data_IF_465242803066
#
_entry.id   IF_465242803066
#
_cell.length_a   1.000
_cell.length_b   1.000
_cell.length_c   1.000
_cell.angle_alpha   90.00
_cell.angle_beta   90.00
_cell.angle_gamma   90.00
#
_symmetry.space_group_name_H-M   'P 1'
#
loop_
_entity.id
_entity.type
_entity.pdbx_description
1 polymer ?
#
# COMPACT_ATOMS: atom_id res chain seq x y z
N UNK A 1 26.36 -9.41 17.86
CA UNK A 1 27.70 -10.20 18.29
C UNK A 1 27.50 -10.64 16.74
N UNK A 2 27.17 -9.92 15.44
CA UNK A 2 27.10 -10.68 14.24
C UNK A 2 28.09 -10.35 13.10
N UNK A 3 28.95 -9.55 13.28
CA UNK A 3 29.56 -8.74 12.26
C UNK A 3 30.87 -8.83 12.66
N UNK A 4 31.61 -9.80 12.88
CA UNK A 4 32.95 -10.34 13.16
C UNK A 4 33.16 -11.46 11.94
N UNK A 5 33.11 -11.22 10.81
CA UNK A 5 33.66 -12.30 9.73
C UNK A 5 33.97 -12.02 8.32
N UNK A 6 35.40 -11.70 7.91
CA UNK A 6 35.77 -11.87 6.92
C UNK A 6 35.37 -11.71 5.00
N UNK A 7 33.95 -11.06 5.18
CA UNK A 7 33.78 -11.62 3.77
C UNK A 7 34.60 -10.90 3.01
N UNK A 8 34.93 -11.31 1.64
CA UNK A 8 35.45 -10.55 0.80
C UNK A 8 34.73 -9.47 0.29
N UNK A 9 34.89 -8.23 0.46
CA UNK A 9 34.26 -6.88 0.11
C UNK A 9 33.27 -7.67 -1.39
N UNK A 10 31.77 -7.38 -1.23
CA UNK A 10 31.10 -7.77 -2.67
C UNK A 10 31.93 -6.69 -4.45
N UNK A 11 31.98 -7.55 -5.23
CA UNK A 11 32.36 -7.16 -6.67
C UNK A 11 32.00 -5.77 -6.76
N UNK A 12 30.39 -5.90 -6.23
CA UNK A 12 30.07 -4.28 -6.71
C UNK A 12 30.36 -2.95 -5.50
N UNK A 13 30.37 -3.33 -4.14
CA UNK A 13 31.04 -2.19 -3.19
C UNK A 13 32.35 -2.09 -3.63
N UNK A 14 33.42 -2.95 -4.13
CA UNK A 14 34.67 -2.79 -4.70
C UNK A 14 34.66 -1.35 -5.62
N UNK A 15 33.49 -1.59 -6.33
CA UNK A 15 33.57 -1.08 -7.85
C UNK A 15 33.00 0.28 -7.24
N UNK A 16 32.08 0.37 -5.88
CA UNK A 16 31.70 1.87 -6.05
C UNK A 16 32.17 2.52 -4.75
N UNK A 17 33.34 1.91 -4.49
CA UNK A 17 34.43 2.75 -4.06
C UNK A 17 35.12 3.88 -4.69
N UNK A 18 34.89 3.89 -5.81
CA UNK A 18 35.48 4.70 -6.62
C UNK A 18 34.39 5.72 -6.56
N UNK A 19 33.41 5.98 -5.90
CA UNK A 19 32.31 7.24 -6.07
C UNK A 19 31.97 7.76 -4.52
N UNK A 20 31.94 8.92 -4.39
CA UNK A 20 31.91 9.57 -3.58
C UNK A 20 30.30 9.26 -3.05
N UNK A 21 30.30 8.86 -1.59
CA UNK A 21 28.72 8.95 -0.94
C UNK A 21 28.33 10.27 -0.24
N UNK A 22 26.77 10.13 -1.27
CA UNK A 22 25.99 10.89 -0.37
C UNK A 22 26.29 11.48 0.67
N UNK A 23 26.88 12.97 1.25
CA UNK A 23 26.69 12.98 2.91
C UNK A 23 25.58 13.11 3.53
N UNK A 24 25.99 12.68 4.92
CA UNK A 24 24.64 12.38 5.47
C UNK A 24 23.83 13.39 5.99
N UNK A 25 24.78 14.77 6.05
CA UNK A 25 23.73 15.78 6.57
C UNK A 25 22.77 15.99 5.12
N UNK A 26 23.06 15.48 4.31
CA UNK A 26 21.49 16.25 3.25
C UNK A 26 20.62 14.94 3.40
N UNK A 27 20.39 14.05 3.99
CA UNK A 27 19.07 13.63 4.56
C UNK A 27 18.58 14.48 5.68
N UNK A 28 19.76 14.43 6.40
CA UNK A 28 18.91 15.52 7.83
C UNK A 28 18.27 16.60 7.64
N UNK A 29 18.93 17.20 6.40
CA UNK A 29 18.07 18.73 6.16
C UNK A 29 16.79 18.25 5.89
N UNK A 30 17.04 17.60 4.62
CA UNK A 30 15.16 17.31 4.05
C UNK A 30 14.45 16.27 5.05
N UNK A 31 14.71 15.80 5.93
CA UNK A 31 14.09 15.19 7.29
C UNK A 31 13.99 16.40 7.70
N UNK A 32 14.28 17.67 8.41
CA UNK A 32 13.94 18.27 9.12
C UNK A 32 13.61 19.89 8.64
N UNK A 33 13.83 19.69 7.53
CA UNK A 33 12.86 21.22 6.40
C UNK A 33 11.46 19.90 6.42
N UNK A 34 11.22 18.83 6.15
CA UNK A 34 10.21 18.45 6.10
C UNK A 34 9.14 17.92 7.14
N UNK A 35 9.37 18.18 8.03
CA UNK A 35 9.10 17.79 9.71
C UNK A 35 8.51 19.40 10.36
N UNK A 36 9.18 20.23 9.79
CA UNK A 36 8.87 21.79 10.04
C UNK A 36 7.69 22.37 8.97
N UNK A 37 8.06 22.09 7.71
CA UNK A 37 6.61 22.20 6.77
C UNK A 37 5.36 21.78 7.45
N UNK A 38 5.27 20.12 7.26
CA UNK A 38 4.31 19.33 7.99
C UNK A 38 3.75 20.17 9.39
N UNK A 39 4.56 20.59 9.85
CA UNK A 39 4.16 21.13 11.56
C UNK A 39 3.56 22.50 11.16
N UNK A 40 4.21 22.93 10.00
CA UNK A 40 3.55 24.69 9.97
C UNK A 40 2.24 24.37 9.30
N UNK A 41 2.04 23.36 8.63
CA UNK A 41 0.47 23.21 7.22
C UNK A 41 -0.37 22.84 8.53
N UNK A 42 0.44 21.49 9.42
CA UNK A 42 -0.92 21.67 10.48
C UNK A 42 -1.67 22.28 11.79
N UNK A 43 -0.55 23.42 11.96
CA UNK A 43 -1.20 24.69 12.79
C UNK A 43 -1.52 25.61 11.90
N UNK A 44 -1.08 25.95 10.48
CA UNK A 44 -1.65 27.21 9.98
C UNK A 44 -2.72 26.77 9.49
N UNK A 45 -3.36 25.34 8.44
CA UNK A 45 -4.61 24.78 7.94
C UNK A 45 -5.68 24.10 9.18
N UNK A 46 -5.04 24.54 10.93
CA UNK A 46 -5.94 23.59 11.65
C UNK A 46 -7.33 23.29 11.41
N UNK A 47 -8.11 24.21 11.05
CA UNK A 47 -9.49 24.13 11.07
C UNK A 47 -9.74 23.49 9.40
N UNK A 48 -8.31 22.49 8.79
CA UNK A 48 -8.96 22.08 8.19
C UNK A 48 -8.00 20.54 8.27
N UNK A 49 -6.73 20.55 7.93
CA UNK A 49 -6.19 19.43 8.51
C UNK A 49 -6.48 18.60 9.99
N UNK A 50 -7.07 19.14 10.92
CA UNK A 50 -7.31 18.92 12.79
C UNK A 50 -6.38 18.23 13.27
N UNK A 51 -5.01 17.98 13.16
CA UNK A 51 -3.89 17.09 13.45
C UNK A 51 -3.11 18.24 14.22
N UNK A 52 -2.64 17.87 15.56
CA UNK A 52 -2.38 18.97 16.60
C UNK A 52 -0.63 18.69 15.84
N UNK A 53 0.19 19.40 16.20
CA UNK A 53 1.53 18.80 16.40
C UNK A 53 2.49 18.14 16.99
N UNK A 54 1.66 17.98 17.88
CA UNK A 54 2.18 16.33 18.77
C UNK A 54 2.04 14.99 17.69
N UNK A 55 0.69 14.89 17.14
CA UNK A 55 0.44 13.99 16.59
C UNK A 55 1.61 14.17 15.11
N UNK A 56 2.11 14.88 14.50
CA UNK A 56 3.12 14.67 13.22
C UNK A 56 4.50 14.23 14.21
N UNK A 57 4.81 14.39 15.13
CA UNK A 57 6.27 13.79 15.96
C UNK A 57 5.61 12.25 16.34
N UNK A 58 4.43 11.81 16.87
CA UNK A 58 3.80 10.61 17.10
C UNK A 58 4.12 10.08 15.42
N UNK A 59 3.55 10.28 14.49
CA UNK A 59 3.78 9.40 13.47
C UNK A 59 5.11 9.25 12.80
N UNK A 60 5.67 10.03 12.49
CA UNK A 60 7.61 10.53 12.50
C UNK A 60 7.87 8.84 13.47
N UNK A 61 7.90 9.12 15.18
CA UNK A 61 8.34 8.08 15.80
C UNK A 61 8.05 7.18 15.04
N UNK A 62 6.66 6.33 15.20
CA UNK A 62 5.95 5.30 14.37
C UNK A 62 6.84 4.88 13.47
N UNK A 63 6.92 5.91 11.74
CA UNK A 63 7.49 5.64 10.81
C UNK A 63 9.04 5.00 11.41
N UNK A 64 10.02 5.88 11.80
CA UNK A 64 10.84 5.09 12.01
C UNK A 64 11.56 3.71 12.68
N UNK A 65 10.44 3.81 13.83
CA UNK A 65 10.34 2.36 14.53
C UNK A 65 10.21 1.13 13.88
N UNK A 66 8.94 1.35 12.65
CA UNK A 66 8.75 0.27 12.22
C UNK A 66 9.07 -0.22 10.72
N UNK A 67 9.63 1.19 10.34
CA UNK A 67 10.96 1.01 8.89
C UNK A 67 11.81 0.11 8.92
N UNK A 68 12.76 -0.07 9.58
CA UNK A 68 13.40 -1.09 10.04
C UNK A 68 12.77 -2.48 10.29
N UNK A 69 11.76 -2.68 11.14
CA UNK A 69 11.13 -4.87 10.98
C UNK A 69 10.68 -5.13 9.57
N UNK A 70 9.68 -3.78 9.24
CA UNK A 70 9.16 -4.00 7.79
C UNK A 70 10.05 -4.20 6.25
N UNK A 71 11.11 -3.29 6.83
CA UNK A 71 12.29 -3.27 5.59
C UNK A 71 12.81 -4.90 5.49
N UNK A 72 13.26 -5.59 7.04
CA UNK A 72 13.41 -7.33 6.80
C UNK A 72 12.79 -8.02 6.22
N UNK A 73 11.41 -7.68 6.47
CA UNK A 73 9.78 -8.38 5.97
C UNK A 73 9.75 -8.55 4.42
N UNK A 74 9.89 -7.06 3.90
CA UNK A 74 10.36 -6.74 3.06
C UNK A 74 11.40 -7.11 2.10
N UNK A 75 12.04 -6.97 2.72
CA UNK A 75 13.61 -6.97 1.83
C UNK A 75 13.85 -8.84 1.57
N UNK A 76 12.95 -10.03 2.46
CA UNK A 76 13.00 -11.43 2.24
C UNK A 76 11.93 -12.27 1.51
N UNK A 77 10.92 -11.25 2.05
CA UNK A 77 9.32 -11.90 1.07
C UNK A 77 9.05 -10.76 -0.37
N UNK A 78 9.56 -9.97 -0.50
CA UNK A 78 9.22 -8.80 -1.50
C UNK A 78 7.81 -8.59 -1.30
N UNK A 79 7.02 -8.54 0.50
CA UNK A 79 5.85 -8.35 0.70
C UNK A 79 6.51 -7.08 1.75
N UNK A 80 5.44 -5.78 1.11
CA UNK A 80 5.52 -4.75 2.24
C UNK A 80 3.91 -4.88 3.24
N UNK A 81 3.81 -5.43 4.38
CA UNK A 81 3.22 -5.55 5.20
C UNK A 81 2.28 -4.03 5.56
N UNK A 82 1.29 -3.43 5.35
CA UNK A 82 0.47 -2.73 5.59
C UNK A 82 0.61 -2.01 6.53
N UNK A 83 0.70 -0.74 7.09
CA UNK A 83 1.15 -0.61 8.45
C UNK A 83 -0.28 0.41 8.37
N UNK A 84 -0.88 1.10 7.45
CA UNK A 84 -2.45 1.71 7.86
C UNK A 84 -3.22 1.57 9.13
N UNK A 85 -3.55 0.09 9.31
CA UNK A 85 -4.39 -0.11 10.21
C UNK A 85 -3.91 0.45 11.84
N UNK A 86 -2.33 -0.23 11.78
CA UNK A 86 -1.98 0.49 12.93
C UNK A 86 -1.81 1.72 13.05
N UNK A 87 -1.27 2.73 12.44
CA UNK A 87 -1.60 4.14 12.08
C UNK A 87 -2.66 4.64 12.77
N UNK A 88 -3.58 4.46 12.18
CA UNK A 88 -5.27 4.55 12.40
C UNK A 88 -5.75 4.41 13.70
N UNK A 89 -5.10 2.72 14.18
CA UNK A 89 -5.56 2.31 15.22
C UNK A 89 -5.52 3.35 16.45
N UNK A 90 -3.58 3.47 16.52
CA UNK A 90 -3.36 4.67 17.66
C UNK A 90 -3.99 6.04 17.53
N UNK A 91 -4.03 6.60 16.48
CA UNK A 91 -4.42 8.19 16.60
C UNK A 91 -6.41 7.54 16.68
N UNK A 92 -6.75 6.92 16.11
CA UNK A 92 -8.24 6.63 16.97
C UNK A 92 -8.55 6.35 18.05
N UNK A 93 -7.65 6.34 18.40
CA UNK A 93 -7.97 5.86 20.23
C UNK A 93 -7.13 7.21 20.85
N UNK A 94 -6.14 8.00 20.56
CA UNK A 94 -5.71 8.80 21.03
C UNK A 94 -6.40 10.05 21.24
N UNK A 95 -6.67 10.25 19.66
CA UNK A 95 -7.32 11.90 19.10
C UNK A 95 -9.08 11.17 18.33
N UNK A 96 -10.24 10.38 19.10
CA UNK A 96 -11.00 10.11 18.18
C UNK A 96 -12.14 11.57 17.84
N UNK A 97 -12.85 11.16 17.20
CA UNK A 97 -13.31 12.27 16.57
C UNK A 97 -13.12 13.30 15.21
N UNK A 98 -11.97 13.12 14.97
CA UNK A 98 -11.38 13.99 13.90
C UNK A 98 -10.92 12.99 12.30
N UNK A 99 -11.99 12.42 11.58
CA UNK A 99 -11.82 11.77 10.21
C UNK A 99 -10.26 12.50 9.55
N UNK A 100 -10.22 14.08 9.36
CA UNK A 100 -9.11 14.51 8.70
C UNK A 100 -8.20 14.24 9.39
N UNK A 101 -7.55 14.27 10.94
CA UNK A 101 -6.32 13.69 11.58
C UNK A 101 -5.89 12.70 11.24
N UNK A 102 -7.18 11.75 11.08
CA UNK A 102 -6.02 10.34 11.37
C UNK A 102 -5.99 10.41 9.29
N UNK A 103 -6.60 10.99 8.67
CA UNK A 103 -6.03 10.84 7.28
C UNK A 103 -4.57 11.19 7.14
N UNK A 104 -4.39 12.43 7.48
CA UNK A 104 -2.97 13.12 8.03
C UNK A 104 -2.02 11.88 9.14
N UNK A 105 -2.51 11.82 9.63
CA UNK A 105 -1.47 10.69 10.50
C UNK A 105 -1.39 9.25 9.64
N UNK A 106 -2.19 9.03 8.95
CA UNK A 106 -2.22 7.90 8.43
C UNK A 106 -0.76 8.19 7.21
N UNK A 107 -1.01 9.34 6.74
CA UNK A 107 -0.18 9.63 5.15
C UNK A 107 1.00 9.95 5.78
N UNK A 108 1.62 10.71 7.17
CA UNK A 108 2.76 10.90 7.95
C UNK A 108 3.45 9.55 8.35
N UNK A 109 2.62 8.66 8.80
CA UNK A 109 3.10 7.37 9.56
C UNK A 109 3.61 6.61 8.17
N UNK A 110 2.82 5.77 7.63
CA UNK A 110 2.37 5.04 6.68
C UNK A 110 3.48 5.27 4.94
N UNK A 111 2.57 6.82 4.90
CA UNK A 111 2.70 6.61 3.19
C UNK A 111 4.86 7.65 3.20
N UNK A 112 5.19 8.06 4.54
CA UNK A 112 6.76 8.04 4.57
C UNK A 112 7.69 6.55 5.53
N UNK A 113 7.09 5.64 5.15
CA UNK A 113 7.67 4.65 5.43
C UNK A 113 7.59 3.56 4.19
N UNK A 114 6.54 3.99 3.34
CA UNK A 114 6.50 2.75 2.34
C UNK A 114 7.26 4.54 1.29
N UNK A 115 7.24 5.44 1.00
CA UNK A 115 8.46 5.69 0.44
C UNK A 115 10.04 5.37 0.77
N UNK A 116 10.72 5.40 2.14
CA UNK A 116 11.65 5.51 2.81
C UNK A 116 12.24 3.55 2.35
N UNK A 117 11.08 3.01 2.26
CA UNK A 117 11.56 1.62 1.76
C UNK A 117 11.58 1.59 0.33
N UNK A 118 11.32 2.26 -0.61
CA UNK A 118 11.40 2.53 -2.38
C UNK A 118 12.33 3.03 -2.53
N UNK A 119 12.64 4.49 -0.98
CA UNK A 119 14.05 4.66 -1.43
C UNK A 119 14.84 4.33 -1.31
N UNK A 120 15.25 3.48 -0.44
CA UNK A 120 16.26 2.32 0.09
C UNK A 120 16.54 0.75 -1.36
N UNK A 121 15.38 0.50 -1.80
CA UNK A 121 15.62 -0.31 -2.80
C UNK A 121 16.04 -0.09 -3.71
N UNK A 122 15.74 1.11 -4.52
CA UNK A 122 16.35 2.08 -5.84
C UNK A 122 18.03 2.46 -5.55
N UNK A 123 18.30 2.70 -4.21
CA UNK A 123 19.79 2.97 -3.65
C UNK A 123 20.49 1.34 -4.26
N UNK A 124 20.07 0.60 -3.40
CA UNK A 124 19.99 -0.81 -3.74
C UNK A 124 20.57 -0.92 -5.25
N UNK A 125 19.37 -0.65 -6.23
CA UNK A 125 19.24 -0.99 -7.70
C UNK A 125 20.05 -0.45 -8.45
N UNK A 126 20.53 0.94 -7.76
CA UNK A 126 21.06 1.64 -8.29
C UNK A 126 22.94 1.70 -8.10
N UNK A 127 23.07 0.77 -6.88
CA UNK A 127 24.65 0.15 -6.34
C UNK A 127 24.59 -1.19 -7.44
N UNK A 128 23.74 -2.00 -7.29
CA UNK A 128 23.95 -3.03 -8.87
C UNK A 128 23.79 -2.39 -9.93
N UNK A 129 23.70 -1.58 -10.04
CA UNK A 129 23.88 -0.90 -11.72
C UNK A 129 25.55 0.51 -12.04
N UNK A 130 25.83 0.36 -10.75
CA UNK A 130 27.17 1.11 -10.98
C UNK A 130 26.73 2.49 -11.19
N UNK A 131 25.58 3.08 -10.67
CA UNK A 131 25.15 4.37 -10.69
C UNK A 131 25.49 5.23 -9.44
N UNK A 132 26.76 6.53 -9.82
CA UNK A 132 26.97 6.93 -8.75
C UNK A 132 26.22 8.05 -7.91
N UNK A 133 26.28 7.44 -6.79
CA UNK A 133 24.78 7.45 -5.45
C UNK A 133 24.45 9.20 -5.16
N UNK A 134 25.44 10.10 -5.16
CA UNK A 134 24.81 11.76 -5.39
C UNK A 134 23.77 12.02 -6.81
N UNK A 135 24.19 11.14 -7.63
CA UNK A 135 23.48 11.51 -9.01
C UNK A 135 21.92 10.87 -9.01
N UNK A 136 22.02 9.45 -8.22
CA UNK A 136 20.66 8.94 -8.06
C UNK A 136 20.04 9.85 -6.82
N UNK A 137 20.39 10.31 -5.94
CA UNK A 137 19.92 11.09 -4.51
C UNK A 137 18.90 12.17 -5.47
N UNK A 138 20.07 13.13 -6.51
CA UNK A 138 19.22 13.64 -6.97
C UNK A 138 18.47 13.58 -7.84
N UNK A 139 18.55 12.72 -8.61
CA UNK A 139 17.61 12.34 -9.51
C UNK A 139 16.20 11.93 -8.65
N UNK A 140 16.40 11.39 -7.65
CA UNK A 140 15.18 10.68 -6.52
C UNK A 140 14.15 12.13 -6.09
N UNK A 141 15.34 13.25 -5.46
CA UNK A 141 14.66 14.49 -4.69
C UNK A 141 14.36 15.21 -6.37
N UNK A 142 14.12 15.22 -7.35
CA UNK A 142 13.95 16.20 -8.26
C UNK A 142 12.55 14.64 -9.19
N UNK A 143 12.57 13.45 -9.30
CA UNK A 143 11.91 12.86 -9.71
C UNK A 143 10.47 13.56 -8.38
N UNK A 144 10.87 13.72 -7.16
CA UNK A 144 9.76 13.53 -6.23
C UNK A 144 8.86 14.87 -6.46
N UNK A 145 9.59 15.74 -6.63
CA UNK A 145 9.19 17.42 -6.73
C UNK A 145 8.32 17.43 -8.00
N UNK A 146 9.04 17.03 -9.49
CA UNK A 146 8.11 16.91 -10.35
C UNK A 146 7.02 15.89 -10.12
N UNK A 147 6.43 14.83 -9.44
CA UNK A 147 5.83 14.31 -9.66
C UNK A 147 5.15 14.46 -8.68
N UNK A 148 4.92 15.38 -7.52
CA UNK A 148 4.04 15.99 -6.60
C UNK A 148 3.35 17.00 -7.45
N UNK A 149 4.44 17.90 -8.48
CA UNK A 149 3.67 18.97 -9.09
C UNK A 149 2.93 18.03 -10.48
N UNK A 150 2.92 17.46 -10.79
CA UNK A 150 1.97 17.06 -12.11
C UNK A 150 0.68 16.30 -11.26
N UNK A 151 0.72 15.55 -10.04
CA UNK A 151 -0.28 14.62 -9.55
C UNK A 151 -1.01 16.06 -8.81
N UNK A 152 -0.08 16.76 -8.04
CA UNK A 152 -1.16 18.20 -7.85
C UNK A 152 -2.15 18.88 -9.09
N UNK A 153 -1.47 19.29 -10.34
CA UNK A 153 -2.02 19.92 -11.42
C UNK A 153 -3.15 19.20 -12.07
N UNK A 154 -3.17 17.59 -11.99
CA UNK A 154 -3.79 16.71 -12.66
C UNK A 154 -5.03 16.48 -11.63
N UNK A 155 -4.97 16.37 -10.38
CA UNK A 155 -5.90 16.48 -9.50
C UNK A 155 -6.64 17.12 -9.52
N UNK A 156 -5.94 18.74 -9.59
CA UNK A 156 -7.47 19.95 -9.85
C UNK A 156 -7.60 20.28 -11.20
N UNK A 157 -7.31 19.91 -12.46
CA UNK A 157 -7.76 19.60 -13.59
C UNK A 157 -8.90 18.47 -13.57
N UNK A 158 -8.47 17.32 -13.12
CA UNK A 158 -9.96 16.37 -12.83
C UNK A 158 -11.12 16.97 -12.44
N UNK A 159 -10.97 17.79 -11.10
CA UNK A 159 -12.16 18.31 -10.01
C UNK A 159 -12.39 19.67 -10.66
N UNK A 160 -12.17 20.29 -11.54
CA UNK A 160 -13.03 21.40 -12.47
C UNK A 160 -13.16 20.49 -13.46
N UNK A 161 -12.92 20.00 -14.18
CA UNK A 161 -13.62 19.93 -15.55
C UNK A 161 -14.34 18.24 -15.50
N UNK A 162 -14.16 17.29 -14.66
CA UNK A 162 -15.06 16.47 -14.53
C UNK A 162 -16.58 16.48 -13.70
N UNK A 163 -17.56 16.70 -14.11
CA UNK A 163 -18.74 16.85 -13.78
C UNK A 163 -18.95 15.46 -12.48
N UNK A 164 -19.38 15.89 -11.31
CA UNK A 164 -19.87 14.24 -10.61
C UNK A 164 -18.97 13.61 -10.10
N UNK A 165 -17.66 13.88 -9.76
CA UNK A 165 -16.61 13.01 -9.80
C UNK A 165 -16.76 12.43 -8.80
N UNK A 166 -16.32 11.18 -8.62
CA UNK A 166 -16.60 9.78 -7.72
C UNK A 166 -18.10 10.25 -6.98
N UNK A 167 -19.27 10.29 -7.83
CA UNK A 167 -19.95 10.47 -7.33
C UNK A 167 -21.15 9.32 -7.58
N UNK A 168 -20.93 8.44 -7.31
CA UNK A 168 -21.85 6.82 -7.51
C UNK A 168 -23.08 6.52 -7.81
N UNK A 169 -23.88 7.69 -7.17
CA UNK A 169 -25.23 7.51 -7.62
C UNK A 169 -25.81 8.25 -8.92
N UNK A 170 -25.06 8.99 -9.36
CA UNK A 170 -25.41 9.58 -10.81
C UNK A 170 -24.22 9.12 -11.96
N UNK A 171 -22.87 8.70 -11.39
CA UNK A 171 -22.18 7.13 -12.63
C UNK A 171 -22.80 6.38 -12.61
N UNK A 172 -22.56 5.61 -13.82
CA UNK A 172 -22.99 3.89 -14.45
C UNK A 172 -22.42 3.22 -14.19
N UNK A 173 -22.41 2.12 -13.57
CA UNK A 173 -21.49 0.99 -13.46
C UNK A 173 -20.46 1.07 -14.14
N UNK A 174 -20.18 1.45 -15.07
CA UNK A 174 -18.97 1.35 -16.04
C UNK A 174 -18.19 2.49 -16.25
N UNK A 175 -18.69 3.53 -15.44
CA UNK A 175 -17.62 5.13 -15.47
C UNK A 175 -16.44 4.49 -15.03
N UNK A 176 -15.39 5.49 -15.67
CA UNK A 176 -13.79 5.10 -14.90
C UNK A 176 -13.86 6.18 -13.97
N UNK A 177 -14.61 6.93 -13.30
CA UNK A 177 -14.75 8.05 -13.01
C UNK A 177 -15.48 7.75 -11.41
N UNK A 178 -15.07 6.70 -10.88
CA UNK A 178 -15.81 5.62 -9.73
C UNK A 178 -14.47 6.26 -7.92
N UNK A 179 -13.48 6.21 -8.55
CA UNK A 179 -12.85 6.98 -7.72
C UNK A 179 -12.16 5.27 -6.42
N UNK A 180 -12.39 4.29 -6.84
CA UNK A 180 -12.36 3.07 -6.09
C UNK A 180 -11.60 3.44 -4.59
N UNK A 181 -10.25 3.85 -5.16
CA UNK A 181 -8.95 3.78 -3.91
C UNK A 181 -9.64 4.92 -3.03
N UNK A 182 -9.77 6.35 -3.57
CA UNK A 182 -9.97 7.25 -2.64
C UNK A 182 -11.86 7.50 -1.94
N UNK A 183 -12.54 6.54 -2.61
CA UNK A 183 -13.51 6.23 -1.30
C UNK A 183 -12.87 4.59 -0.43
N UNK A 184 -12.43 4.25 -0.62
CA UNK A 184 -12.11 3.16 0.45
C UNK A 184 -11.05 4.30 1.27
N UNK A 185 -10.35 4.99 1.24
CA UNK A 185 -10.07 5.57 1.72
C UNK A 185 -10.72 6.78 2.63
N UNK A 186 -11.49 7.52 2.46
CA UNK A 186 -12.93 7.67 2.73
C UNK A 186 -13.55 7.19 3.74
N UNK A 187 -13.88 6.08 3.47
CA UNK A 187 -14.71 5.09 4.89
C UNK A 187 -13.62 4.17 6.12
N UNK A 188 -12.47 4.26 5.23
CA UNK A 188 -11.47 4.38 6.47
C UNK A 188 -11.05 5.21 7.38
N UNK A 189 -11.34 6.45 6.79
CA UNK A 189 -10.93 7.24 7.81
C UNK A 189 -12.56 7.55 8.91
N UNK A 190 -14.02 7.55 8.59
CA UNK A 190 -14.62 7.63 9.07
C UNK A 190 -14.81 5.93 10.13
N UNK A 191 -14.67 5.23 9.82
CA UNK A 191 -14.19 3.58 10.72
C UNK A 191 -13.80 4.01 11.92
N UNK A 192 -12.19 5.00 11.55
CA UNK A 192 -10.79 5.01 12.24
C UNK A 192 -10.69 6.22 13.22
N UNK A 193 -10.87 6.77 12.34
CA UNK A 193 -10.95 8.49 12.68
C UNK A 193 -12.41 9.01 13.65
N UNK A 194 -12.92 9.02 13.14
CA UNK A 194 -14.41 10.15 13.24
C UNK A 194 -15.52 8.88 14.15
N UNK A 195 -15.84 7.81 13.86
CA UNK A 195 -16.30 6.55 14.73
C UNK A 195 -15.56 6.61 16.08
N UNK A 196 -14.09 6.06 16.03
CA UNK A 196 -13.01 5.39 16.53
C UNK A 196 -13.36 4.14 16.78
N UNK A 197 -12.07 3.34 17.03
CA UNK A 197 -11.64 1.89 17.14
C UNK A 197 -12.26 2.01 18.58
N UNK A 198 -12.59 2.51 19.53
CA UNK A 198 -13.38 1.81 20.49
C UNK A 198 -14.46 1.73 20.29
N UNK A 199 -15.33 2.79 19.31
CA UNK A 199 -16.85 2.34 19.10
C UNK A 199 -17.06 1.48 18.06
N UNK A 200 -16.75 0.74 17.56
CA UNK A 200 -16.61 -0.19 16.18
C UNK A 200 -16.04 -1.49 17.37
N UNK A 201 -14.93 -1.52 17.54
CA UNK A 201 -14.10 -2.54 18.12
C UNK A 201 -13.47 -2.79 19.33
N UNK A 202 -13.86 -1.87 20.15
CA UNK A 202 -13.64 -1.67 21.76
C UNK A 202 -14.52 -2.22 22.61
N UNK A 203 -15.14 -2.15 23.90
CA UNK A 203 -16.09 -2.53 24.52
C UNK A 203 -17.66 -2.19 24.17
N UNK A 204 -17.41 -0.87 23.38
CA UNK A 204 -18.80 -0.30 23.39
C UNK A 204 -19.35 -0.74 21.69
N UNK A 205 -18.38 -1.63 20.87
CA UNK A 205 -18.59 -2.20 20.16
C UNK A 205 -19.38 -3.28 19.77
N UNK A 206 -19.90 -3.91 18.33
CA UNK A 206 -20.08 -5.23 18.00
C UNK A 206 -19.31 -6.16 17.44
N UNK A 207 -17.68 -5.53 16.95
CA UNK A 207 -16.52 -6.08 16.28
C UNK A 207 -15.71 -5.99 17.00
N UNK A 208 -15.92 -6.25 18.49
CA UNK A 208 -14.79 -6.67 19.54
C UNK A 208 -14.52 -7.91 19.17
N UNK A 209 -14.62 -8.59 18.83
CA UNK A 209 -13.90 -9.84 18.64
C UNK A 209 -13.00 -10.45 17.44
N UNK A 210 -13.11 -9.03 16.95
CA UNK A 210 -12.20 -8.80 15.91
C UNK A 210 -10.27 -8.50 16.36
N UNK A 211 -10.58 -8.05 17.45
CA UNK A 211 -9.25 -7.52 17.97
C UNK A 211 -8.55 -9.13 18.40
N UNK A 212 -9.22 -9.91 18.52
CA UNK A 212 -8.61 -11.61 18.61
C UNK A 212 -7.68 -11.58 17.52
N UNK A 213 -7.79 -11.30 16.31
CA UNK A 213 -7.43 -11.92 15.26
C UNK A 213 -5.72 -10.70 15.13
N UNK A 214 -5.64 -9.88 15.91
CA UNK A 214 -4.06 -9.52 16.07
C UNK A 214 -3.26 -10.68 17.13
N UNK A 215 -4.52 -11.05 18.48
CA UNK A 215 -3.15 -12.25 19.19
C UNK A 215 -3.07 -13.77 17.85
N UNK A 216 -4.28 -13.90 17.04
CA UNK A 216 -3.73 -14.93 15.99
C UNK A 216 -2.79 -15.00 15.20
N UNK A 217 -2.62 -13.71 14.98
CA UNK A 217 -1.60 -12.46 13.94
C UNK A 217 -0.36 -12.77 14.57
N UNK A 218 0.32 -12.75 16.43
CA UNK A 218 1.09 -13.09 16.76
C UNK A 218 1.28 -14.21 17.14
N UNK A 219 0.53 -15.65 17.12
CA UNK A 219 0.51 -16.78 17.49
C UNK A 219 0.99 -17.85 16.11
N UNK A 220 0.62 -17.34 14.95
CA UNK A 220 0.67 -18.30 14.47
C UNK A 220 2.27 -18.52 13.50
N UNK A 221 2.60 -17.11 13.10
CA UNK A 221 4.26 -17.64 13.28
C UNK A 221 5.21 -18.83 14.17
N UNK A 222 4.90 -18.47 15.63
CA UNK A 222 5.69 -19.20 16.71
C UNK A 222 4.61 -20.82 16.42
N UNK A 223 3.88 -21.02 16.21
CA UNK A 223 3.20 -22.41 15.69
C UNK A 223 3.77 -22.75 14.40
N UNK A 224 4.62 -22.10 13.46
CA UNK A 224 5.30 -21.84 12.07
C UNK A 224 6.61 -22.52 12.97
N UNK A 225 7.07 -21.41 13.86
CA UNK A 225 8.65 -22.14 14.27
C UNK A 225 8.64 -23.22 15.09
N UNK A 226 7.83 -23.37 15.94
CA UNK A 226 7.42 -25.01 16.64
C UNK A 226 7.07 -26.22 15.95
N UNK A 227 6.06 -25.83 14.87
CA UNK A 227 6.21 -26.85 13.35
C UNK A 227 7.64 -27.46 12.75
N UNK A 228 8.57 -26.44 12.57
CA UNK A 228 9.84 -26.43 12.28
C UNK A 228 10.55 -27.53 13.74
N UNK A 229 11.02 -26.89 14.49
CA UNK A 229 11.26 -27.59 15.65
C UNK A 229 11.34 -29.06 15.56
N UNK A 230 9.57 -29.81 15.68
CA UNK A 230 9.03 -30.75 16.05
C UNK A 230 9.27 -31.92 14.76
N UNK A 231 9.16 -31.10 13.36
CA UNK A 231 9.31 -31.98 12.15
C UNK A 231 10.69 -31.35 11.56
N UNK A 232 11.92 -31.68 11.95
CA UNK A 232 13.13 -31.36 11.42
C UNK A 232 13.27 -31.99 9.78
N UNK A 233 12.69 -33.00 9.51
CA UNK A 233 12.58 -33.56 8.75
C UNK A 233 11.58 -32.86 7.85
N UNK A 234 11.13 -31.98 7.40
CA UNK A 234 10.00 -31.58 6.60
C UNK A 234 10.31 -30.16 6.17
N UNK A 235 10.94 -29.73 4.94
CA UNK A 235 11.46 -28.88 4.38
C UNK A 235 10.53 -28.24 4.01
N UNK A 236 9.28 -28.39 3.57
CA UNK A 236 8.09 -27.47 3.38
C UNK A 236 7.57 -26.80 4.32
N UNK A 237 7.64 -27.11 5.19
CA UNK A 237 7.25 -26.12 7.07
C UNK A 237 8.20 -24.72 6.58
N UNK A 238 9.03 -24.87 6.60
CA UNK A 238 10.13 -24.00 6.77
C UNK A 238 9.78 -22.58 5.72
N UNK A 239 8.89 -22.89 4.33
CA UNK A 239 8.26 -22.32 3.13
C UNK A 239 7.18 -21.48 3.89
N UNK A 240 6.46 -21.95 4.78
CA UNK A 240 5.11 -21.29 5.13
C UNK A 240 5.45 -19.90 5.97
N UNK A 241 5.57 -18.77 4.70
CA UNK A 241 5.40 -17.16 5.77
C UNK A 241 4.08 -16.58 5.89
N UNK A 242 3.99 -17.14 7.23
CA UNK A 242 2.20 -16.43 7.46
C UNK A 242 2.29 -14.53 7.43
N UNK A 243 3.11 -13.77 7.62
CA UNK A 243 2.71 -12.62 6.99
C UNK A 243 2.42 -12.52 5.57
N UNK A 244 3.07 -12.97 5.37
CA UNK A 244 2.45 -13.05 3.30
C UNK A 244 1.37 -14.23 3.24
N UNK A 245 0.80 -14.97 3.72
CA UNK A 245 -0.43 -15.67 4.16
C UNK A 245 -1.55 -14.73 4.14
N UNK A 246 -1.49 -13.99 5.17
CA UNK A 246 -2.04 -12.75 5.67
C UNK A 246 -2.14 -11.37 5.20
N UNK A 247 -1.28 -11.52 4.25
CA UNK A 247 -1.13 -9.93 3.19
C UNK A 247 -2.04 -10.52 2.16
N UNK A 248 -2.27 -11.19 1.77
CA UNK A 248 -2.59 -11.90 0.15
C UNK A 248 -4.08 -11.46 0.29
N UNK A 249 -4.63 -10.82 1.20
CA UNK A 249 -6.20 -10.23 1.11
C UNK A 249 -5.92 -8.65 1.09
N UNK A 250 -4.67 -7.97 1.71
CA UNK A 250 -4.53 -6.97 1.68
C UNK A 250 -5.08 -5.58 0.86
N UNK A 251 -5.21 -6.17 -0.72
CA UNK A 251 -6.13 -4.80 -1.92
C UNK A 251 -7.26 -5.42 -1.88
N UNK A 252 -7.97 -5.76 -1.12
CA UNK A 252 -9.51 -6.20 -0.91
C UNK A 252 -10.07 -5.29 0.57
N UNK A 253 -11.00 -4.35 -0.18
CA UNK A 253 -11.10 -3.41 -1.10
C UNK A 253 -9.94 -2.43 -1.12
N UNK A 254 -9.18 -2.11 -3.10
CA UNK A 254 -10.56 -1.88 -3.74
C UNK A 254 -10.63 -2.94 -4.71
N UNK A 255 -9.45 -4.18 -5.05
CA UNK A 255 -9.29 -4.98 -5.86
C UNK A 255 -10.67 -5.89 -5.53
N UNK A 256 -11.43 -6.17 -6.51
CA UNK A 256 -12.59 -7.01 -7.09
C UNK A 256 -12.35 -8.32 -6.92
N UNK A 257 -13.04 -8.92 -6.66
CA UNK A 257 -13.09 -10.91 -6.74
C UNK A 257 -12.84 -11.60 -7.88
N UNK A 258 -13.05 -9.94 -9.31
CA UNK A 258 -12.46 -10.73 -10.72
C UNK A 258 -10.74 -10.69 -10.74
N UNK A 259 -10.32 -9.95 -9.79
CA UNK A 259 -9.45 -9.19 -10.04
C UNK A 259 -8.11 -10.21 -9.20
N UNK A 260 -8.95 -10.50 -8.01
CA UNK A 260 -8.18 -11.58 -7.47
C UNK A 260 -8.31 -13.20 -7.96
N UNK A 261 -9.08 -13.81 -8.59
CA UNK A 261 -8.76 -14.69 -9.42
C UNK A 261 -8.30 -15.00 -10.65
N UNK A 262 -8.31 -13.78 -11.42
CA UNK A 262 -7.33 -13.44 -12.08
C UNK A 262 -6.13 -13.73 -11.50
N UNK A 263 -5.62 -12.75 -10.85
CA UNK A 263 -4.34 -12.88 -10.01
C UNK A 263 -3.93 -14.64 -9.55
N UNK A 264 -4.57 -14.82 -9.37
CA UNK A 264 -4.44 -16.64 -8.69
C UNK A 264 -4.25 -17.51 -10.39
N UNK A 265 -5.07 -16.84 -11.19
CA UNK A 265 -4.85 -17.92 -12.26
C UNK A 265 -3.91 -17.73 -12.80
N UNK A 266 -3.04 -16.34 -12.91
CA UNK A 266 -1.85 -15.78 -13.72
C UNK A 266 -0.61 -16.36 -12.67
N UNK A 267 -0.95 -16.86 -11.51
CA UNK A 267 -0.28 -17.30 -10.14
C UNK A 267 0.08 -18.51 -10.13
N UNK A 268 -1.21 -19.79 -10.63
CA UNK A 268 -1.02 -20.86 -10.93
C UNK A 268 -0.40 -21.50 -12.54
N UNK A 269 -0.92 -20.77 -13.28
CA UNK A 269 0.06 -20.58 -14.53
C UNK A 269 1.32 -20.56 -14.89
N UNK A 270 2.29 -19.66 -14.14
CA UNK A 270 3.46 -19.11 -14.11
C UNK A 270 4.13 -19.83 -13.00
N UNK A 271 3.85 -20.01 -11.65
CA UNK A 271 4.19 -20.48 -10.64
C UNK A 271 3.88 -21.81 -10.57
N UNK A 272 3.37 -22.39 -11.18
CA UNK A 272 2.93 -23.72 -11.33
C UNK A 272 3.24 -24.66 -12.54
N UNK A 273 2.57 -24.20 -13.19
CA UNK A 273 2.54 -25.06 -14.75
C UNK A 273 4.15 -24.74 -15.43
N UNK A 274 3.96 -23.89 -15.71
CA UNK A 274 5.37 -23.14 -16.52
C UNK A 274 6.66 -23.19 -15.51
N UNK A 275 6.58 -23.29 -14.43
CA UNK A 275 7.41 -23.55 -13.68
C UNK A 275 8.14 -24.85 -13.76
N UNK A 276 7.03 -25.66 -13.85
CA UNK A 276 7.16 -27.30 -13.51
C UNK A 276 7.76 -27.83 -15.07
N UNK A 277 6.72 -27.41 -15.92
CA UNK A 277 7.37 -28.30 -17.14
C UNK A 277 8.21 -27.64 -18.60
N UNK A 278 8.46 -25.99 -17.78
CA UNK A 278 9.76 -24.91 -18.77
C UNK A 278 10.73 -24.61 -17.47
N UNK A 279 11.14 -25.16 -16.97
CA UNK A 279 12.23 -24.41 -16.11
C UNK A 279 13.31 -22.95 -16.41
N UNK A 280 13.88 -23.47 -17.51
CA UNK A 280 15.12 -22.63 -18.11
C UNK A 280 13.96 -21.59 -19.31
N UNK A 281 12.79 -21.15 -19.41
CA UNK A 281 12.08 -20.47 -19.90
C UNK A 281 11.65 -19.70 -19.06
N UNK A 282 11.40 -20.40 -17.86
CA UNK A 282 10.78 -19.31 -16.42
C UNK A 282 11.66 -18.45 -15.94
N UNK A 283 13.10 -19.13 -15.56
CA UNK A 283 14.29 -18.48 -15.06
C UNK A 283 15.03 -17.32 -15.92
N UNK A 284 14.66 -17.23 -17.35
CA UNK A 284 15.29 -16.71 -18.21
C UNK A 284 14.02 -15.67 -18.56
N UNK A 285 13.06 -15.78 -18.15
CA UNK A 285 11.65 -14.99 -18.83
C UNK A 285 10.80 -14.03 -17.91
N UNK A 286 10.51 -14.72 -16.64
CA UNK A 286 9.43 -14.34 -15.96
C UNK A 286 9.72 -12.90 -15.90
N UNK A 287 10.84 -12.71 -15.08
CA UNK A 287 11.42 -11.01 -14.43
C UNK A 287 10.57 -10.27 -15.80
N UNK A 288 11.30 -10.68 -17.13
CA UNK A 288 10.77 -9.61 -18.08
C UNK A 288 9.97 -9.59 -18.89
N UNK A 289 8.95 -10.46 -18.51
CA UNK A 289 7.50 -10.95 -18.91
C UNK A 289 6.68 -10.08 -17.84
N UNK A 290 6.76 -10.48 -16.56
CA UNK A 290 6.20 -9.65 -15.44
C UNK A 290 6.39 -8.11 -15.45
N UNK A 291 7.69 -7.59 -15.75
CA UNK A 291 7.66 -6.05 -16.08
C UNK A 291 7.16 -5.75 -17.54
N UNK A 292 7.17 -6.21 -18.46
CA UNK A 292 6.39 -6.14 -20.09
C UNK A 292 4.74 -6.03 -19.51
N UNK A 293 4.46 -7.17 -18.81
CA UNK A 293 2.65 -6.69 -18.18
C UNK A 293 2.59 -5.78 -17.78
N UNK A 294 3.09 -5.25 -16.63
CA UNK A 294 3.31 -3.78 -16.03
C UNK A 294 3.08 -2.45 -16.97
N UNK A 295 4.30 -2.84 -17.82
CA UNK A 295 4.88 -1.48 -18.38
C UNK A 295 3.44 -1.65 -19.91
N UNK A 296 2.94 -2.40 -20.10
CA UNK A 296 1.87 -2.87 -21.00
C UNK A 296 0.46 -2.32 -20.62
N UNK A 297 0.29 -2.46 -19.42
CA UNK A 297 -0.68 -2.28 -18.75
C UNK A 297 -0.86 -0.82 -18.43
N UNK A 298 0.38 -0.46 -18.26
CA UNK A 298 -0.20 1.30 -17.94
C UNK A 298 -0.03 1.97 -19.40
N UNK A 299 0.82 1.34 -20.67
CA UNK A 299 0.28 1.98 -21.77
C UNK A 299 -0.55 1.80 -22.06
N UNK A 300 -1.39 0.22 -22.04
CA UNK A 300 -2.95 0.01 -22.65
C UNK A 300 -3.61 1.13 -21.70
N UNK A 301 -3.59 1.03 -20.37
CA UNK A 301 -4.64 2.49 -19.91
C UNK A 301 -4.48 3.49 -20.25
N UNK A 302 -3.39 4.17 -20.26
CA UNK A 302 -3.19 5.44 -21.19
C UNK A 302 -3.80 5.63 -22.48
N UNK A 303 -4.16 4.59 -23.74
CA UNK A 303 -4.35 4.60 -24.60
C UNK A 303 -5.73 4.27 -24.78
N UNK A 304 -6.52 3.43 -23.39
CA UNK A 304 -8.46 3.62 -23.40
C UNK A 304 -8.36 4.80 -22.56
N UNK A 305 -7.60 5.60 -22.37
CA UNK A 305 -7.96 6.71 -21.56
C UNK A 305 -8.59 7.55 -22.65
N UNK A 306 -7.40 8.30 -23.33
CA UNK A 306 -7.12 8.91 -24.39
C UNK A 306 -7.85 8.58 -25.59
N UNK A 307 -8.71 7.09 -25.68
CA UNK A 307 -9.06 6.80 -27.01
C UNK A 307 -10.44 7.02 -26.77
N UNK A 308 -10.66 6.33 -25.80
CA UNK A 308 -12.09 5.79 -25.25
C UNK A 308 -12.66 6.53 -24.36
N UNK A 309 -12.47 5.88 -23.20
CA UNK A 309 -12.83 6.98 -21.92
C UNK A 309 -13.27 8.51 -21.67
N UNK A 310 -12.23 9.64 -22.57
CA UNK A 310 -12.35 10.33 -22.80
C UNK A 310 -13.42 10.88 -23.79
N UNK A 311 -14.02 10.01 -24.40
CA UNK A 311 -15.65 10.22 -25.57
C UNK A 311 -16.28 9.32 -24.78
N UNK A 312 -16.40 8.97 -23.34
CA UNK A 312 -17.31 8.41 -22.87
C UNK A 312 -17.99 6.76 -23.28
N UNK A 313 -16.98 6.31 -24.09
CA UNK A 313 -16.81 5.17 -24.85
C UNK A 313 -16.72 3.81 -23.38
N UNK A 314 -17.71 3.30 -23.48
CA UNK A 314 -17.40 2.17 -22.10
C UNK A 314 -17.41 0.93 -22.85
N UNK A 315 -16.67 -0.04 -23.10
CA UNK A 315 -16.48 -1.31 -23.22
C UNK A 315 -17.46 -2.34 -22.26
N UNK A 316 -18.23 -2.73 -22.33
CA UNK A 316 -18.99 -3.97 -21.62
C UNK A 316 -18.06 -5.38 -21.41
N UNK A 317 -17.53 -6.12 -20.95
CA UNK A 317 -17.18 -7.74 -20.70
C UNK A 317 -17.33 -8.19 -18.92
N UNK A 318 -17.22 -9.47 -18.75
CA UNK A 318 -17.28 -10.05 -18.07
C UNK A 318 -16.36 -9.59 -16.64
N UNK A 319 -15.47 -8.94 -16.76
CA UNK A 319 -14.82 -8.33 -15.78
C UNK A 319 -15.50 -7.02 -15.27
N UNK A 320 -15.98 -6.35 -16.41
CA UNK A 320 -16.46 -4.93 -15.82
C UNK A 320 -18.01 -4.74 -15.49
N UNK A 321 -18.62 -5.31 -15.77
CA UNK A 321 -20.06 -5.73 -15.07
C UNK A 321 -19.43 -6.07 -13.37
N UNK A 322 -19.94 -4.77 -12.63
CA UNK A 322 -19.61 -5.01 -11.46
C UNK A 322 -20.04 -6.69 -10.45
N UNK A 323 -19.19 -6.58 -9.56
CA UNK A 323 -19.62 -7.82 -9.10
C UNK A 323 -21.04 -8.09 -8.73
N UNK A 324 -20.69 -9.61 -8.86
CA UNK A 324 -22.24 -10.53 -9.10
C UNK A 324 -23.63 -10.10 -7.92
N UNK A 325 -24.89 -9.79 -8.35
CA UNK A 325 -25.88 -9.33 -7.43
C UNK A 325 -26.03 -8.27 -6.74
N UNK A 326 -26.74 -7.15 -7.42
CA UNK A 326 -27.48 -5.84 -7.01
C UNK A 326 -27.75 -5.77 -5.49
N UNK A 327 -28.64 -7.16 -5.06
CA UNK A 327 -28.99 -7.17 -4.15
C UNK A 327 -27.88 -7.57 -2.49
N UNK A 328 -26.25 -7.83 -3.20
CA UNK A 328 -25.54 -7.92 -2.19
C UNK A 328 -24.90 -6.46 -1.08
N UNK A 329 -25.81 -5.45 -1.70
CA UNK A 329 -25.74 -3.89 -0.90
C UNK A 329 -26.90 -3.92 -0.01
N UNK A 330 -27.84 -4.80 -0.19
CA UNK A 330 -29.11 -4.61 0.48
C UNK A 330 -29.19 -4.76 2.25
N UNK A 331 -29.67 -4.28 2.70
CA UNK A 331 -28.95 -4.65 3.94
C UNK A 331 -30.62 -5.33 4.42
N UNK A 332 -29.60 -6.75 5.27
CA UNK A 332 -30.92 -8.05 5.67
C UNK A 332 -30.89 -7.57 7.26
N UNK A 333 -30.56 -6.46 7.73
CA UNK A 333 -31.35 -6.05 8.65
C UNK A 333 -32.99 -6.07 8.98
N UNK A 334 -33.44 -6.20 10.04
CA UNK A 334 -34.99 -6.58 10.21
C UNK A 334 -35.21 -4.60 10.37
N UNK A 335 -36.29 -4.51 9.67
CA UNK A 335 -36.25 -2.38 9.81
C UNK A 335 -35.90 -2.42 9.17
N UNK A 336 -34.46 -2.17 8.83
CA UNK A 336 -33.79 -1.09 7.36
C UNK A 336 -34.74 -0.96 6.08
N UNK A 337 -35.24 -0.19 5.25
CA UNK A 337 -35.74 0.49 4.29
C UNK A 337 -35.02 0.84 3.49
N UNK A 338 -33.86 0.24 2.34
CA UNK A 338 -33.36 1.26 1.68
C UNK A 338 -33.68 1.38 0.19
N UNK A 339 -34.10 2.61 -0.40
CA UNK A 339 -34.12 2.46 -1.74
C UNK A 339 -33.54 1.85 -2.73
N UNK A 340 -34.36 0.73 -3.53
CA UNK A 340 -33.74 -0.55 -4.60
C UNK A 340 -33.84 -1.85 -3.53
N UNK A 341 -33.72 -1.85 -2.27
CA UNK A 341 -33.76 -3.44 -1.82
C UNK A 341 -35.11 -3.93 -1.77
N UNK A 342 -35.05 -4.95 -1.85
CA UNK A 342 -36.42 -5.64 -1.63
C UNK A 342 -36.74 -5.82 0.14
N UNK A 343 -38.23 -5.19 0.86
CA UNK A 343 -38.18 -5.45 2.31
C UNK A 343 -38.82 -6.85 2.80
N UNK A 344 -37.70 -7.46 3.73
CA UNK A 344 -38.19 -8.44 4.24
C UNK A 344 -38.96 -7.93 5.45
#
# INVERSE_FOLDING_TARGET
MAFKDNTKVDIHTRLMKAYEQVPMWWFHVILVVNIVLIIFACEYYNAELQLRWWGVLLACAVSIIYTLPIGIISATTNQQPGLNIITEYIIGYLYPGYPVANMSFKVYGYISMVQALTFVMDFKLGHYMKIPPRALFKAQVWGTVISVLVYLGTAWWMMENIPNLCDKSVLSPTSPWRCPSDSVFYDASVIWGLVGPQRIFGNLGHYSKVNLYFVVGAICPLLVWLAHKAFPNQHWIRLINMPVLFSATGIMPPASSSNLTSWLLLAFVSGFVVFRYKPKLWERYNYILSGGLDAGTAFVTILLFGFLQNKNIGVEWWGNKGEGCPLAHCPTAKGIIVDGCPVN
#
